data_IF_643716263800
#
_entry.id   IF_643716263800
#
_cell.length_a   1.000
_cell.length_b   1.000
_cell.length_c   1.000
_cell.angle_alpha   90.00
_cell.angle_beta   90.00
_cell.angle_gamma   90.00
#
_symmetry.space_group_name_H-M   'P 1'
#
loop_
_entity.id
_entity.type
_entity.pdbx_description
1 polymer ?
#
# COMPACT_ATOMS: atom_id res chain seq x y z
N UNK A 1 27.13 -36.74 31.83
CA UNK A 1 26.43 -36.06 31.17
C UNK A 1 25.53 -34.68 31.28
N UNK A 2 26.79 -34.04 30.92
CA UNK A 2 25.82 -32.34 30.89
C UNK A 2 25.87 -32.22 29.52
N UNK A 3 24.34 -31.89 29.44
CA UNK A 3 23.36 -31.25 28.55
C UNK A 3 24.03 -29.99 27.98
N UNK A 4 24.37 -29.50 26.80
CA UNK A 4 24.74 -28.17 26.28
C UNK A 4 23.89 -27.05 26.98
N UNK A 5 24.47 -26.34 27.22
CA UNK A 5 23.54 -25.08 27.88
C UNK A 5 23.99 -23.89 26.38
N UNK A 6 23.62 -23.87 25.44
CA UNK A 6 23.84 -22.48 24.16
C UNK A 6 24.31 -23.20 23.27
N UNK A 7 22.73 -22.77 22.60
CA UNK A 7 23.62 -23.36 20.99
C UNK A 7 24.04 -21.88 20.36
N UNK A 8 25.26 -21.76 21.04
CA UNK A 8 26.26 -20.62 20.49
C UNK A 8 26.73 -21.23 19.16
N UNK A 9 26.80 -21.13 18.13
CA UNK A 9 26.96 -21.35 16.66
C UNK A 9 28.03 -20.08 16.69
N UNK A 10 29.04 -19.98 16.59
CA UNK A 10 30.29 -19.33 16.89
C UNK A 10 30.35 -19.02 14.94
N UNK A 11 30.03 -18.04 14.62
CA UNK A 11 29.64 -17.42 13.43
C UNK A 11 28.41 -16.77 12.82
N UNK A 12 27.45 -16.98 13.88
CA UNK A 12 25.77 -16.63 13.27
C UNK A 12 25.82 -14.93 14.02
N UNK A 13 24.75 -14.59 13.76
CA UNK A 13 24.27 -13.53 14.26
C UNK A 13 24.58 -12.35 15.49
N UNK A 14 24.87 -13.33 16.98
CA UNK A 14 24.70 -12.74 17.70
C UNK A 14 26.07 -12.09 18.08
N UNK A 15 26.71 -11.33 17.01
CA UNK A 15 27.80 -10.02 17.23
C UNK A 15 26.57 -8.66 17.12
N UNK A 16 25.56 -8.92 16.35
CA UNK A 16 25.29 -7.70 16.19
C UNK A 16 24.61 -7.00 17.08
N UNK A 17 24.52 -5.35 17.41
CA UNK A 17 23.92 -4.48 18.20
C UNK A 17 22.20 -4.59 18.18
N UNK A 18 21.60 -4.19 19.29
CA UNK A 18 19.82 -3.92 19.18
C UNK A 18 19.05 -3.69 18.28
N UNK A 19 20.38 -2.41 17.89
CA UNK A 19 20.01 -1.59 16.60
C UNK A 19 19.94 -2.12 15.74
N UNK A 20 20.83 -2.66 14.88
CA UNK A 20 21.04 -3.85 14.04
C UNK A 20 19.55 -4.57 13.70
N UNK A 21 19.48 -5.10 14.82
CA UNK A 21 18.13 -6.24 14.76
C UNK A 21 17.19 -5.84 14.56
N UNK A 22 16.82 -4.50 14.85
CA UNK A 22 15.68 -3.72 14.97
C UNK A 22 15.26 -3.26 13.77
N UNK A 23 16.45 -2.87 13.10
CA UNK A 23 17.12 -2.67 11.78
C UNK A 23 16.47 -3.55 10.01
N UNK A 24 16.62 -4.83 10.93
CA UNK A 24 16.86 -6.16 10.21
C UNK A 24 15.21 -6.49 10.15
N UNK A 25 14.64 -5.99 11.89
CA UNK A 25 13.21 -7.13 12.05
C UNK A 25 12.38 -5.46 11.04
N UNK A 26 12.51 -4.91 10.57
CA UNK A 26 11.66 -3.74 9.84
C UNK A 26 11.78 -3.99 8.89
N UNK A 27 13.07 -5.12 8.50
CA UNK A 27 12.85 -5.71 6.54
C UNK A 27 12.18 -6.62 6.33
N UNK A 28 11.60 -7.11 7.68
CA UNK A 28 10.64 -8.17 7.20
C UNK A 28 9.20 -7.82 6.62
N UNK A 29 8.61 -8.81 5.66
CA UNK A 29 7.66 -8.30 4.89
C UNK A 29 6.32 -9.31 5.28
N UNK A 30 6.71 -10.49 6.08
CA UNK A 30 5.93 -11.20 6.35
C UNK A 30 6.03 -11.62 8.02
N UNK A 31 4.99 -11.25 8.67
CA UNK A 31 4.97 -11.69 10.40
C UNK A 31 4.99 -13.30 10.74
N UNK A 32 5.13 -13.81 9.85
CA UNK A 32 5.82 -15.34 9.86
C UNK A 32 7.16 -15.27 10.50
N UNK A 33 8.01 -14.53 9.67
CA UNK A 33 9.34 -14.58 9.22
C UNK A 33 9.73 -13.83 9.89
N UNK A 34 9.18 -12.66 11.28
CA UNK A 34 9.24 -12.04 12.22
C UNK A 34 9.20 -12.76 13.29
N UNK A 35 7.87 -13.43 13.12
CA UNK A 35 7.96 -14.44 14.76
C UNK A 35 9.15 -15.29 14.38
N UNK A 36 9.59 -16.09 13.28
CA UNK A 36 10.49 -16.92 13.49
C UNK A 36 12.24 -16.17 13.82
N UNK A 37 12.43 -15.33 13.65
CA UNK A 37 13.26 -14.47 13.64
C UNK A 37 13.09 -14.24 15.28
N UNK A 38 12.24 -13.83 16.06
CA UNK A 38 12.29 -13.58 17.23
C UNK A 38 12.80 -15.14 17.94
N UNK A 39 11.81 -15.92 17.43
CA UNK A 39 12.41 -17.22 18.19
C UNK A 39 13.78 -17.54 18.12
N UNK A 40 14.63 -17.61 17.35
CA UNK A 40 15.67 -17.67 17.52
C UNK A 40 16.45 -17.98 18.55
N UNK A 41 16.80 -16.71 19.50
CA UNK A 41 17.29 -16.63 20.55
C UNK A 41 17.36 -15.60 21.46
N UNK A 42 17.51 -15.66 22.45
CA UNK A 42 16.93 -14.46 23.94
C UNK A 42 17.49 -13.18 23.22
N UNK A 43 18.68 -12.97 22.59
CA UNK A 43 18.91 -11.28 22.35
C UNK A 43 17.58 -10.90 21.00
N UNK A 44 17.63 -11.82 20.34
CA UNK A 44 16.35 -11.59 19.33
C UNK A 44 15.24 -11.19 19.99
N UNK A 45 14.37 -12.12 20.65
CA UNK A 45 13.43 -12.22 21.66
C UNK A 45 13.31 -10.79 22.53
N UNK A 46 14.36 -10.58 23.16
CA UNK A 46 14.32 -8.51 23.61
C UNK A 46 13.94 -7.75 22.75
N UNK A 47 14.09 -7.66 21.79
CA UNK A 47 13.44 -7.31 20.75
C UNK A 47 11.88 -6.74 20.96
N UNK A 48 10.84 -7.63 21.61
CA UNK A 48 9.93 -7.41 21.78
C UNK A 48 9.57 -6.27 22.64
N UNK A 49 10.23 -5.62 23.39
CA UNK A 49 10.25 -5.16 24.73
C UNK A 49 10.56 -3.47 24.30
N UNK A 50 11.27 -3.39 23.34
CA UNK A 50 12.26 -2.33 22.52
C UNK A 50 10.78 -1.26 22.11
N UNK A 51 11.10 -0.01 22.24
CA UNK A 51 9.60 0.94 21.67
C UNK A 51 9.46 1.09 20.27
N UNK A 52 10.52 0.69 19.14
CA UNK A 52 10.23 0.61 17.91
C UNK A 52 9.15 -0.59 17.77
N UNK A 53 9.27 -1.72 19.04
CA UNK A 53 8.96 -2.90 17.96
C UNK A 53 7.30 -3.00 17.91
N UNK A 54 6.68 -2.71 18.74
CA UNK A 54 4.93 -2.79 18.18
C UNK A 54 4.71 -1.81 16.53
N UNK A 55 5.18 -0.45 16.78
CA UNK A 55 5.29 0.02 15.35
C UNK A 55 5.81 -1.23 14.06
N UNK A 56 6.86 -2.01 13.99
CA UNK A 56 7.60 -2.69 13.10
C UNK A 56 6.81 -3.34 13.31
N UNK A 57 5.58 -4.53 13.93
CA UNK A 57 5.20 -5.09 13.84
C UNK A 57 3.10 -4.77 13.37
N UNK A 58 3.05 -3.72 14.28
CA UNK A 58 1.96 -3.32 13.28
C UNK A 58 2.22 -3.08 11.41
N UNK A 59 3.28 -2.76 11.21
CA UNK A 59 3.46 -3.06 9.56
C UNK A 59 2.70 -3.85 8.79
N UNK A 60 3.80 -4.99 9.60
CA UNK A 60 3.84 -6.41 9.25
C UNK A 60 2.01 -7.43 9.29
N UNK A 61 1.30 -6.79 10.23
CA UNK A 61 -0.06 -7.14 10.61
C UNK A 61 -1.12 -6.41 9.53
N UNK A 62 -0.92 -5.83 7.97
CA UNK A 62 -2.04 -5.28 7.43
C UNK A 62 -1.34 -6.00 5.93
N UNK A 63 -2.39 -7.75 5.47
CA UNK A 63 -2.31 -8.07 4.04
C UNK A 63 -2.80 -7.61 3.40
N UNK A 64 -2.52 -6.99 2.09
CA UNK A 64 -2.91 -6.18 1.10
C UNK A 64 -4.18 -7.12 0.89
N UNK A 65 -5.52 -6.78 0.93
CA UNK A 65 -7.04 -6.95 1.03
C UNK A 65 -7.83 -6.24 0.14
N UNK A 66 -8.02 -6.92 -0.74
CA UNK A 66 -9.21 -6.03 -1.66
C UNK A 66 -10.98 -6.00 -1.62
N UNK A 67 -11.49 -5.35 -1.79
CA UNK A 67 -13.09 -5.04 -1.66
C UNK A 67 -13.09 -5.70 -3.78
N UNK A 68 -13.58 -6.94 -4.00
CA UNK A 68 -13.81 -7.41 -5.58
C UNK A 68 -15.77 -7.40 -5.37
N UNK A 69 -15.67 -6.23 -6.37
CA UNK A 69 -17.27 -5.92 -6.45
C UNK A 69 -17.59 -5.82 -7.63
N UNK A 70 -16.57 -6.54 -8.41
CA UNK A 70 -17.13 -7.07 -9.84
C UNK A 70 -16.16 -8.63 -10.16
N UNK A 71 -17.04 -9.57 -9.59
CA UNK A 71 -15.63 -10.88 -9.53
C UNK A 71 -15.83 -11.51 -10.78
N UNK A 72 -16.33 -11.39 -11.61
CA UNK A 72 -16.45 -12.15 -13.18
C UNK A 72 -15.09 -11.16 -13.54
N UNK A 73 -14.82 -10.00 -13.16
CA UNK A 73 -13.77 -9.66 -14.13
C UNK A 73 -12.18 -9.00 -13.23
N UNK A 74 -11.95 -9.80 -12.46
CA UNK A 74 -11.12 -9.45 -11.41
C UNK A 74 -10.57 -10.72 -11.10
N UNK A 75 -9.46 -11.10 -11.68
CA UNK A 75 -8.55 -12.25 -10.76
C UNK A 75 -7.54 -11.93 -9.92
N UNK A 76 -7.58 -12.40 -8.81
CA UNK A 76 -6.26 -12.04 -7.84
C UNK A 76 -5.46 -13.29 -7.98
N UNK A 77 -4.00 -13.32 -6.94
CA UNK A 77 -2.96 -13.87 -7.27
C UNK A 77 -2.09 -13.28 -5.96
N UNK A 78 -1.80 -13.96 -4.98
CA UNK A 78 -0.94 -13.47 -4.23
C UNK A 78 0.52 -13.61 -4.46
N UNK A 79 1.34 -12.82 -4.45
CA UNK A 79 2.47 -12.92 -4.45
C UNK A 79 3.77 -12.90 -3.94
N UNK A 80 4.23 -14.13 -3.16
CA UNK A 80 5.67 -14.19 -1.88
C UNK A 80 4.50 -13.83 -0.77
N UNK A 81 3.10 -14.16 -0.33
CA UNK A 81 2.45 -13.30 0.35
C UNK A 81 2.44 -11.99 0.57
N UNK A 82 2.94 -10.86 -0.28
CA UNK A 82 3.08 -10.17 0.70
C UNK A 82 2.34 -8.50 -0.42
N UNK A 83 2.70 -9.08 -1.74
CA UNK A 83 2.14 -8.94 -2.49
C UNK A 83 0.63 -8.90 -3.34
N UNK A 84 -0.59 -8.15 -3.56
CA UNK A 84 -1.44 -8.90 -4.25
C UNK A 84 -1.47 -8.78 -5.73
N UNK A 85 -1.28 -9.24 -6.60
CA UNK A 85 -1.82 -8.86 -8.40
C UNK A 85 -3.08 -9.03 -8.72
N UNK A 86 -3.33 -8.35 -9.28
CA UNK A 86 -4.66 -8.44 -9.52
C UNK A 86 -4.51 -8.19 -11.22
N UNK A 87 -5.19 -9.13 -11.86
CA UNK A 87 -5.63 -9.16 -13.87
C UNK A 87 -6.66 -8.72 -13.73
N UNK A 88 -7.09 -7.86 -14.76
CA UNK A 88 -8.71 -7.86 -15.10
C UNK A 88 -8.91 -8.67 -16.69
N UNK A 89 -10.14 -9.11 -17.17
CA UNK A 89 -10.15 -10.30 -17.81
C UNK A 89 -10.75 -9.40 -19.35
N UNK A 90 -12.01 -8.22 -19.06
CA UNK A 90 -12.31 -8.28 -20.48
C UNK A 90 -12.14 -6.35 -20.57
N UNK A 91 -12.86 -6.17 -21.08
CA UNK A 91 -12.43 -4.51 -21.50
C UNK A 91 -13.63 -3.11 -20.76
N UNK A 92 -14.48 -4.04 -19.65
CA UNK A 92 -14.94 -3.28 -18.40
C UNK A 92 -14.24 -2.59 -17.47
N UNK A 93 -14.70 -0.88 -17.26
CA UNK A 93 -14.00 -0.61 -16.34
C UNK A 93 -13.84 -0.97 -14.77
N UNK A 94 -13.04 -1.15 -14.31
CA UNK A 94 -13.00 -1.51 -13.09
C UNK A 94 -12.07 -0.85 -11.96
N UNK A 95 -12.80 -0.65 -10.63
CA UNK A 95 -12.23 -0.28 -9.46
C UNK A 95 -12.18 -1.03 -8.43
N UNK A 96 -10.79 -1.09 -7.88
CA UNK A 96 -10.73 -1.82 -6.91
C UNK A 96 -10.26 -1.33 -5.46
N UNK A 97 -11.29 -1.16 -4.82
CA UNK A 97 -11.18 -0.69 -3.33
C UNK A 97 -10.34 -1.64 -2.05
N UNK A 98 -8.80 -1.38 -1.60
CA UNK A 98 -8.46 -1.76 -0.56
C UNK A 98 -9.48 -1.65 0.76
N UNK A 99 -9.40 -3.17 1.32
CA UNK A 99 -10.41 -3.56 2.82
C UNK A 99 -10.00 -2.18 3.33
N UNK A 100 -8.55 -1.95 3.99
CA UNK A 100 -8.10 -0.90 5.00
C UNK A 100 -8.85 -0.06 5.10
N UNK A 101 -9.54 0.64 5.98
CA UNK A 101 -9.70 1.78 6.20
C UNK A 101 -8.69 2.93 6.76
N UNK A 102 -8.76 3.71 6.44
CA UNK A 102 -7.06 4.54 6.82
C UNK A 102 -7.91 5.51 7.49
N UNK A 103 -8.21 5.42 9.38
CA UNK A 103 -8.41 6.25 10.23
C UNK A 103 -7.61 6.97 11.60
N UNK A 104 -6.06 6.15 11.41
CA UNK A 104 -5.35 7.05 12.28
C UNK A 104 -3.84 6.26 11.91
N UNK A 105 -3.18 7.34 11.81
CA UNK A 105 -1.43 7.08 11.50
C UNK A 105 -1.01 7.79 10.33
N UNK A 106 0.36 6.97 9.34
CA UNK A 106 -0.25 7.34 8.36
C UNK A 106 0.38 5.94 7.28
N UNK A 107 -0.16 5.77 6.32
CA UNK A 107 -0.58 4.54 5.43
C UNK A 107 -0.28 5.11 4.25
N UNK A 108 0.05 3.98 3.66
CA UNK A 108 0.94 3.85 2.29
C UNK A 108 0.56 2.75 1.14
N UNK A 109 -0.05 2.78 -0.11
CA UNK A 109 0.03 2.16 -0.84
C UNK A 109 0.92 2.23 -2.42
N UNK A 110 2.02 1.12 -2.07
CA UNK A 110 2.41 1.44 -3.52
C UNK A 110 1.95 0.58 -4.44
N UNK A 111 2.19 0.78 -5.93
CA UNK A 111 1.47 -0.23 -7.21
C UNK A 111 2.34 -0.17 -8.06
N UNK A 112 2.33 -1.17 -8.82
CA UNK A 112 3.24 -0.81 -10.13
C UNK A 112 2.12 -1.80 -11.27
N UNK A 113 2.00 -1.31 -12.47
CA UNK A 113 1.24 -1.66 -13.31
C UNK A 113 2.08 -2.10 -14.98
N UNK A 114 0.87 -2.87 -15.51
CA UNK A 114 1.44 -3.53 -16.82
C UNK A 114 0.25 -3.84 -17.97
N UNK A 115 0.58 -3.55 -19.10
CA UNK A 115 -0.57 -3.23 -20.53
C UNK A 115 -1.65 -2.67 -19.85
N UNK A 116 -1.15 -1.59 -19.47
CA UNK A 116 -2.56 -0.58 -18.88
C UNK A 116 -3.07 0.34 -20.05
N UNK A 117 -2.01 0.32 -21.06
CA UNK A 117 -2.52 1.32 -22.51
C UNK A 117 -2.46 3.07 -21.98
N UNK A 118 -1.55 2.89 -21.05
CA UNK A 118 -1.84 4.77 -20.50
C UNK A 118 -3.45 4.83 -19.92
N UNK A 119 -3.89 4.23 -19.34
CA UNK A 119 -5.32 3.87 -18.37
C UNK A 119 -5.54 3.39 -17.29
N UNK A 120 -4.57 3.79 -16.55
CA UNK A 120 -5.02 3.62 -14.94
C UNK A 120 -4.47 4.69 -14.52
N UNK A 121 -5.16 4.16 -12.76
CA UNK A 121 -5.10 5.46 -11.84
C UNK A 121 -4.81 4.72 -10.41
N UNK A 122 -4.53 5.84 -9.27
CA UNK A 122 -4.60 5.29 -8.76
C UNK A 122 -5.41 6.50 -7.49
N UNK A 123 -5.85 6.01 -5.79
CA UNK A 123 -6.14 7.09 -4.89
C UNK A 123 -6.96 7.08 -4.05
N UNK A 124 -7.65 7.74 -3.61
CA UNK A 124 -8.26 7.21 -2.20
C UNK A 124 -9.85 7.29 -2.91
N UNK A 125 -10.61 6.50 -1.70
CA UNK A 125 -12.49 6.62 -1.91
C UNK A 125 -13.34 7.20 -0.46
N UNK A 126 -13.84 7.68 -0.26
CA UNK A 126 -14.55 7.84 1.00
C UNK A 126 -14.94 6.79 1.76
N UNK A 127 -14.77 5.75 2.69
CA UNK A 127 -15.23 5.16 3.29
C UNK A 127 -16.92 4.52 3.47
N UNK A 128 -17.62 5.18 3.49
CA UNK A 128 -18.84 4.78 2.93
C UNK A 128 -19.62 5.59 1.89
N UNK A 129 -18.42 5.13 0.78
CA UNK A 129 -19.35 5.01 -0.84
C UNK A 129 -18.98 3.61 -1.02
N UNK A 130 -19.89 3.13 -1.47
CA UNK A 130 -19.77 1.44 -2.05
C UNK A 130 -19.55 1.96 -3.31
N UNK A 131 -18.31 1.45 -3.82
CA UNK A 131 -18.28 1.70 -5.35
C UNK A 131 -18.98 0.39 -6.38
N UNK A 132 -19.68 1.01 -6.95
CA UNK A 132 -20.64 0.34 -8.40
C UNK A 132 -19.82 -0.66 -9.31
N UNK A 133 -20.04 -1.68 -9.58
CA UNK A 133 -19.22 -2.18 -10.74
C UNK A 133 -19.24 -1.36 -12.61
N UNK A 134 -18.21 -1.61 -12.83
CA UNK A 134 -18.18 -0.84 -14.44
C UNK A 134 -18.33 0.48 -14.69
N UNK A 135 -18.06 1.36 -13.27
CA UNK A 135 -17.80 2.85 -13.24
C UNK A 135 -16.60 3.58 -14.06
N UNK A 136 -16.51 4.69 -14.26
CA UNK A 136 -15.85 5.57 -14.87
C UNK A 136 -15.52 6.83 -13.65
N UNK A 137 -14.46 6.77 -12.51
CA UNK A 137 -14.74 7.34 -11.48
C UNK A 137 -14.64 8.96 -11.65
N UNK A 138 -14.05 9.41 -12.43
CA UNK A 138 -14.37 10.80 -13.06
C UNK A 138 -15.60 11.54 -13.54
N UNK A 139 -16.63 10.33 -13.80
CA UNK A 139 -18.42 10.74 -13.63
C UNK A 139 -19.29 11.24 -12.48
N UNK A 140 -19.87 11.34 -12.55
CA UNK A 140 -21.05 11.58 -11.50
C UNK A 140 -21.77 10.09 -11.81
N UNK A 141 -22.46 9.79 -10.40
CA UNK A 141 -21.95 10.51 -8.80
C UNK A 141 -20.49 10.14 -8.23
N UNK A 142 -19.80 9.41 -9.21
CA UNK A 142 -18.92 8.53 -8.28
C UNK A 142 -17.53 9.46 -8.04
N UNK A 143 -17.19 10.70 -9.18
CA UNK A 143 -16.35 11.80 -8.50
C UNK A 143 -16.41 12.93 -7.78
N UNK A 144 -17.42 12.97 -6.91
CA UNK A 144 -17.64 13.38 -5.51
C UNK A 144 -17.14 12.60 -4.47
N UNK A 145 -16.77 11.24 -4.59
CA UNK A 145 -16.13 10.57 -3.53
C UNK A 145 -14.87 9.85 -3.69
N UNK A 146 -14.15 10.00 -4.67
CA UNK A 146 -12.91 10.00 -5.15
C UNK A 146 -11.90 11.20 -5.49
N UNK A 147 -10.69 10.79 -4.97
CA UNK A 147 -9.63 11.26 -5.35
C UNK A 147 -8.40 10.55 -6.58
N UNK A 148 -8.43 10.91 -7.99
CA UNK A 148 -7.21 10.29 -8.51
C UNK A 148 -6.22 11.00 -9.04
N UNK A 149 -5.34 10.37 -9.25
CA UNK A 149 -4.33 10.55 -10.15
C UNK A 149 -3.72 9.77 -10.81
N UNK A 150 -3.54 9.65 -12.38
CA UNK A 150 -3.30 8.82 -12.98
C UNK A 150 -2.68 9.35 -14.17
N UNK A 151 -2.47 8.18 -15.30
CA UNK A 151 -1.50 8.14 -16.11
C UNK A 151 -1.94 9.12 -17.54
N UNK A 152 -1.32 9.21 -18.80
CA UNK A 152 -1.60 10.06 -19.75
C UNK A 152 -2.68 9.70 -20.37
N UNK A 153 -3.59 8.54 -20.49
CA UNK A 153 -4.96 8.66 -21.08
C UNK A 153 -6.05 9.13 -20.27
N UNK A 154 -6.00 8.75 -18.66
CA UNK A 154 -6.66 9.14 -17.69
C UNK A 154 -7.17 10.51 -17.61
N UNK A 155 -5.54 11.42 -17.64
CA UNK A 155 -6.01 12.66 -17.31
C UNK A 155 -4.46 13.32 -17.20
N UNK A 156 -3.66 12.79 -18.00
CA UNK A 156 -2.44 13.21 -18.17
C UNK A 156 -1.72 13.69 -17.05
N UNK A 157 -1.81 12.71 -15.61
CA UNK A 157 -0.85 13.43 -14.48
C UNK A 157 -1.53 14.52 -13.65
N UNK A 158 -2.63 14.76 -13.91
CA UNK A 158 -3.96 15.21 -13.16
C UNK A 158 -4.24 14.71 -11.93
N UNK A 159 -4.07 15.88 -10.69
CA UNK A 159 -4.96 15.05 -10.10
C UNK A 159 -6.67 15.28 -9.46
N UNK A 160 -7.86 14.77 -9.64
CA UNK A 160 -8.96 15.07 -9.66
C UNK A 160 -9.75 14.96 -8.59
N UNK A 161 -10.08 15.63 -8.90
CA UNK A 161 -11.26 15.52 -7.26
C UNK A 161 -12.91 16.42 -7.66
N UNK A 162 -14.21 16.17 -7.56
CA UNK A 162 -15.39 16.73 -7.88
C UNK A 162 -15.30 16.99 -9.50
N UNK A 163 -14.89 16.46 -10.29
CA UNK A 163 -14.57 16.43 -12.03
C UNK A 163 -13.57 17.59 -12.17
N UNK A 164 -12.88 18.45 -11.07
CA UNK A 164 -11.97 19.63 -11.26
C UNK A 164 -10.28 18.42 -11.26
N UNK A 165 -9.90 18.79 -12.32
CA UNK A 165 -8.43 18.27 -12.40
C UNK A 165 -6.86 19.35 -12.27
N UNK A 166 -6.05 18.85 -11.43
CA UNK A 166 -5.07 20.12 -11.53
C UNK A 166 -4.01 19.19 -11.54
N UNK A 167 -3.53 20.35 -12.54
CA UNK A 167 -2.02 20.22 -13.49
C UNK A 167 -0.53 20.43 -12.56
N UNK A 168 0.31 19.50 -12.57
CA UNK A 168 1.38 19.49 -12.02
C UNK A 168 2.48 18.71 -11.73
N UNK A 169 1.33 17.71 -11.83
CA UNK A 169 2.54 16.00 -11.83
C UNK A 169 2.76 15.47 -12.90
N UNK A 170 3.32 14.65 -13.15
CA UNK A 170 3.52 13.80 -14.07
C UNK A 170 2.76 12.49 -14.77
N UNK A 171 2.67 12.41 -15.61
CA UNK A 171 1.75 11.01 -16.34
C UNK A 171 2.75 9.90 -16.20
N UNK A 172 2.38 8.92 -14.74
CA UNK A 172 3.29 7.79 -14.34
C UNK A 172 2.81 6.71 -15.71
N UNK A 173 3.63 5.68 -15.78
CA UNK A 173 3.59 4.68 -17.17
C UNK A 173 3.87 3.40 -16.46
N UNK A 174 3.25 2.23 -17.42
CA UNK A 174 3.81 1.40 -16.95
C UNK A 174 5.24 0.53 -16.37
N UNK A 175 5.64 -0.25 -15.30
CA UNK A 175 6.71 -0.97 -14.66
C UNK A 175 7.12 0.51 -13.95
N UNK A 176 6.94 1.40 -13.65
CA UNK A 176 6.96 2.53 -12.41
C UNK A 176 6.27 2.15 -11.32
N UNK A 177 6.49 2.45 -10.11
CA UNK A 177 6.49 2.29 -8.91
C UNK A 177 5.83 3.50 -7.75
N UNK A 178 4.04 3.30 -8.45
CA UNK A 178 3.29 4.94 -7.90
C UNK A 178 3.02 4.39 -6.30
N UNK A 179 3.77 5.61 -5.44
CA UNK A 179 3.06 5.36 -4.02
C UNK A 179 1.91 6.24 -3.80
N UNK A 180 0.83 6.23 -3.09
CA UNK A 180 0.38 7.02 -2.35
C UNK A 180 0.75 6.88 -0.85
N UNK A 181 0.66 8.20 -0.49
CA UNK A 181 0.93 8.25 1.00
C UNK A 181 -0.34 9.16 1.94
N UNK A 182 -0.97 8.67 2.74
CA UNK A 182 -1.89 9.16 3.02
C UNK A 182 -1.62 9.41 4.75
N UNK A 183 -1.44 10.97 5.40
CA UNK A 183 -1.57 11.30 6.77
C UNK A 183 -2.67 11.48 7.41
N UNK A 184 -3.30 10.96 8.33
CA UNK A 184 -4.39 10.93 8.71
C UNK A 184 -4.38 12.44 9.98
N UNK A 185 -3.19 12.50 10.32
CA UNK A 185 -3.23 13.85 11.27
C UNK A 185 -3.17 15.15 10.69
N UNK A 186 -2.46 15.13 9.20
CA UNK A 186 -2.21 16.23 8.50
C UNK A 186 -3.40 16.12 7.58
N UNK A 187 -4.02 15.38 7.38
CA UNK A 187 -5.41 15.24 6.50
C UNK A 187 -4.68 15.31 4.87
N UNK A 188 -3.90 14.48 4.44
CA UNK A 188 -2.88 14.89 3.16
C UNK A 188 -2.95 13.07 2.84
N UNK A 189 -2.84 13.66 0.87
CA UNK A 189 -2.70 12.72 0.21
C UNK A 189 -1.40 13.21 -0.43
N UNK A 190 -0.52 12.61 -0.97
CA UNK A 190 1.14 12.57 -0.94
C UNK A 190 1.04 11.47 -1.98
N UNK A 191 1.47 11.91 -3.59
CA UNK A 191 1.83 11.17 -4.70
C UNK A 191 3.28 11.01 -4.78
N UNK A 192 4.24 9.76 -5.15
CA UNK A 192 5.71 9.48 -5.30
C UNK A 192 5.38 9.03 -6.88
N UNK A 193 6.45 9.15 -8.02
CA UNK A 193 6.67 8.06 -9.14
C UNK A 193 7.94 7.46 -8.52
N UNK A 194 8.53 6.32 -8.94
CA UNK A 194 9.50 5.69 -8.79
C UNK A 194 10.39 6.67 -7.68
N UNK A 195 9.72 6.51 -6.66
CA UNK A 195 10.34 7.37 -5.16
C UNK A 195 10.74 9.17 -4.98
N UNK A 196 10.26 9.48 -6.03
CA UNK A 196 10.28 10.69 -6.50
C UNK A 196 9.16 11.43 -6.05
N UNK A 197 8.81 12.40 -5.17
CA UNK A 197 7.85 13.41 -4.78
C UNK A 197 6.94 13.91 -5.71
N UNK A 198 5.61 13.89 -6.01
CA UNK A 198 5.06 15.18 -6.93
C UNK A 198 4.20 16.35 -6.20
N UNK A 199 4.23 17.03 -7.43
CA UNK A 199 4.13 18.65 -6.76
C UNK A 199 2.79 19.17 -5.86
N UNK A 200 1.58 18.15 -6.87
CA UNK A 200 0.44 18.13 -6.38
C UNK A 200 -0.03 17.40 -5.53
N UNK A 201 -0.50 17.33 -4.30
CA UNK A 201 -1.02 16.70 -3.56
C UNK A 201 -2.15 17.04 -2.81
N UNK A 202 -2.93 16.64 -2.24
CA UNK A 202 -4.47 16.52 -1.60
C UNK A 202 -4.07 17.28 -0.11
N UNK A 203 -4.63 18.31 0.30
CA UNK A 203 -4.71 18.54 2.05
C UNK A 203 -6.73 18.74 1.92
N UNK A 204 -6.66 18.66 3.47
CA UNK A 204 -8.35 18.81 3.53
C UNK A 204 -9.28 17.53 3.96
N UNK A 205 -8.55 16.57 3.96
CA UNK A 205 -9.29 15.42 4.17
C UNK A 205 -9.37 14.84 5.94
N UNK A 206 -10.72 14.96 6.23
CA UNK A 206 -11.31 14.87 7.76
C UNK A 206 -11.95 13.66 7.63
N UNK A 207 -12.18 12.87 6.89
CA UNK A 207 -13.28 11.36 7.29
C UNK A 207 -12.16 10.36 6.21
N UNK A 208 -12.92 9.17 7.17
CA UNK A 208 -12.24 7.84 6.62
C UNK A 208 -12.19 7.36 4.83
N UNK A 209 -11.07 7.10 5.23
CA UNK A 209 -11.10 6.80 3.19
C UNK A 209 -10.24 5.44 3.15
N UNK A 210 -10.55 4.99 1.87
CA UNK A 210 -9.69 3.51 1.68
C UNK A 210 -8.91 3.91 0.46
N UNK A 211 -7.72 3.49 0.39
CA UNK A 211 -7.35 3.02 -1.16
C UNK A 211 -7.74 2.72 -2.01
N UNK A 212 -7.68 3.13 -3.24
CA UNK A 212 -8.24 2.87 -4.82
C UNK A 212 -7.27 2.62 -5.98
N UNK A 213 -7.81 1.73 -6.48
CA UNK A 213 -6.86 1.28 -8.29
C UNK A 213 -7.94 1.63 -9.13
N UNK A 214 -7.85 2.32 -10.26
CA UNK A 214 -8.62 2.16 -11.37
C UNK A 214 -7.74 1.57 -12.50
N UNK A 215 -8.51 0.59 -13.24
CA UNK A 215 -8.32 0.18 -15.01
C UNK A 215 -9.02 0.57 -15.54
N UNK A 216 -8.88 0.48 -16.77
CA UNK A 216 -9.47 0.63 -18.33
C UNK A 216 -10.26 -0.53 -18.77
#
# INVERSE_FOLDING_TARGET
>A
MTVPTQYNVIGGLPGLGLDIMLELLSEFRLISNAVQFLGINKKTFQLKNHALFFKIIETLNYPVSVINNDPPEIVFSDIDGVMKKISKQNDRFVTISLTQVLENGIWTMEVEFNNSNDWAAIGIVRDTYEIPPNIYPNRNPHRDHMVLYGMHSFGNGKVFYKGNGTSGNIAFKDNQKIKAEFDSEKGTLIFSVDGVQQPVYVTGIDEKVRFIVWLN
#
